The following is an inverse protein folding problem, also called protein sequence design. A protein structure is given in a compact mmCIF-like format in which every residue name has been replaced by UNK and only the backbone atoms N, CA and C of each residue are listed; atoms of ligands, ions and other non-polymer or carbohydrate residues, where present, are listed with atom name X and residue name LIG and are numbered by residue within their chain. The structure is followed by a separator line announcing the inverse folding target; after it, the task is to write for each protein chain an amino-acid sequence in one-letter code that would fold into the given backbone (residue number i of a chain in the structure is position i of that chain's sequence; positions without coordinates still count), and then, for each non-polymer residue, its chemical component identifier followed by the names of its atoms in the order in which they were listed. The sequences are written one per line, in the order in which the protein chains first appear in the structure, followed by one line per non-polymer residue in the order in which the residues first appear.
data_IF_991988829706
#
_entry.id   IF_991988829706
#
_cell.length_a   1.000
_cell.length_b   1.000
_cell.length_c   1.000
_cell.angle_alpha   90.00
_cell.angle_beta   90.00
_cell.angle_gamma   90.00
#
_symmetry.space_group_name_H-M   'P 1'
#
loop_
_entity.id
_entity.type
_entity.pdbx_description
1 polymer ?
#
# COMPACT_ATOMS: atom_id res chain seq x y z
N UNK A 1 -29.72 -30.94 -7.43
CA UNK A 1 -29.97 -29.91 -6.09
C UNK A 1 -28.54 -29.12 -5.78
N UNK A 2 -28.22 -28.11 -6.10
CA UNK A 2 -26.84 -27.49 -5.85
C UNK A 2 -27.07 -26.57 -4.28
N UNK A 3 -26.70 -27.39 -3.51
CA UNK A 3 -26.75 -26.65 -2.21
C UNK A 3 -25.85 -25.13 -2.41
N UNK A 4 -26.60 -24.26 -2.18
CA UNK A 4 -25.99 -22.95 -2.03
C UNK A 4 -24.67 -22.66 -1.10
N UNK A 5 -23.76 -22.63 -1.04
CA UNK A 5 -22.45 -22.21 -0.41
C UNK A 5 -23.09 -20.48 0.45
N UNK A 6 -23.27 -20.66 1.71
CA UNK A 6 -23.69 -19.45 2.46
C UNK A 6 -22.94 -18.25 1.95
N UNK A 7 -23.25 -17.71 0.82
CA UNK A 7 -22.30 -16.02 0.87
C UNK A 7 -21.73 -15.50 2.37
N UNK A 8 -20.62 -15.42 2.81
CA UNK A 8 -20.42 -14.93 4.09
C UNK A 8 -20.80 -13.27 3.98
N UNK A 9 -21.60 -13.01 4.63
CA UNK A 9 -22.36 -11.46 4.73
C UNK A 9 -20.79 -10.84 5.81
N UNK A 10 -20.00 -10.13 4.47
CA UNK A 10 -19.38 -8.71 5.43
C UNK A 10 -19.46 -7.64 6.00
N UNK A 11 -21.23 -7.74 5.56
CA UNK A 11 -21.67 -6.42 6.03
C UNK A 11 -22.12 -6.88 7.82
N UNK A 12 -22.71 -8.22 7.51
CA UNK A 12 -22.36 -8.19 9.32
C UNK A 12 -21.07 -8.01 10.01
N UNK A 13 -20.30 -8.63 9.70
CA UNK A 13 -19.05 -8.23 9.83
C UNK A 13 -18.61 -7.61 10.24
N UNK A 14 -18.27 -6.47 9.01
CA UNK A 14 -17.99 -4.89 9.30
C UNK A 14 -19.03 -4.38 10.41
N UNK A 15 -20.32 -4.58 10.65
CA UNK A 15 -21.16 -3.89 11.57
C UNK A 15 -20.43 -3.69 13.27
N UNK A 16 -19.55 -4.82 13.49
CA UNK A 16 -19.20 -4.71 14.35
C UNK A 16 -18.22 -3.89 15.13
N UNK A 17 -18.74 -2.80 16.13
CA UNK A 17 -17.79 -0.93 16.02
C UNK A 17 -16.09 -1.75 16.17
N UNK A 18 -15.98 -2.83 16.28
CA UNK A 18 -14.15 -2.98 17.04
C UNK A 18 -14.07 -2.53 15.42
N UNK A 19 -14.40 -3.91 14.12
CA UNK A 19 -13.52 -3.85 13.07
C UNK A 19 -13.90 -2.20 12.25
N UNK A 20 -14.72 -1.32 12.47
CA UNK A 20 -14.83 -0.47 12.02
C UNK A 20 -14.00 0.49 12.34
N UNK A 21 -13.29 0.29 14.14
CA UNK A 21 -12.40 1.28 14.66
C UNK A 21 -10.74 1.25 14.25
N UNK A 22 -10.80 -0.25 14.06
CA UNK A 22 -9.44 -0.77 13.43
C UNK A 22 -9.62 -0.83 11.98
N UNK A 23 -10.03 -0.81 11.28
CA UNK A 23 -9.76 -0.06 10.06
C UNK A 23 -10.10 1.25 9.93
N UNK A 24 -10.36 2.23 10.22
CA UNK A 24 -10.94 3.63 10.37
C UNK A 24 -9.20 4.18 10.82
N UNK A 25 -8.82 3.28 12.15
CA UNK A 25 -7.38 3.50 12.86
C UNK A 25 -5.96 3.38 11.63
N UNK A 26 -6.50 2.12 10.67
CA UNK A 26 -5.37 1.65 9.86
C UNK A 26 -5.16 2.62 8.59
N UNK A 27 -6.64 3.41 7.90
CA UNK A 27 -6.86 4.08 7.34
C UNK A 27 -5.91 5.73 7.84
N UNK A 28 -5.75 6.24 8.87
CA UNK A 28 -5.55 7.92 10.00
C UNK A 28 -4.37 6.94 9.73
N UNK A 29 -3.30 5.75 10.50
CA UNK A 29 -2.17 5.99 10.70
C UNK A 29 -1.58 5.93 8.94
N UNK A 30 -2.08 5.36 8.16
CA UNK A 30 -1.53 5.34 6.97
C UNK A 30 -1.49 6.34 6.32
N UNK A 31 -2.19 7.11 6.12
CA UNK A 31 -2.64 8.47 5.41
C UNK A 31 -1.78 9.31 6.12
N UNK A 32 -1.65 9.17 6.93
CA UNK A 32 -0.30 10.49 8.02
C UNK A 32 1.21 10.14 7.18
N UNK A 33 1.59 8.69 7.33
CA UNK A 33 2.81 7.83 7.12
C UNK A 33 2.67 8.54 5.67
N UNK A 34 1.72 8.36 4.03
CA UNK A 34 1.65 8.67 3.12
C UNK A 34 1.87 10.22 2.89
N UNK A 35 1.51 11.05 3.84
CA UNK A 35 1.45 12.31 4.10
C UNK A 35 2.82 12.87 3.96
N UNK A 36 3.41 12.42 4.76
CA UNK A 36 4.80 12.68 5.37
C UNK A 36 5.39 12.02 4.47
N UNK A 37 5.57 10.91 4.23
CA UNK A 37 6.54 11.01 2.77
C UNK A 37 6.48 11.16 1.54
N UNK A 38 5.42 11.64 1.13
CA UNK A 38 5.54 12.53 -0.26
C UNK A 38 5.74 14.04 -0.09
N UNK A 39 7.11 13.85 -1.00
CA UNK A 39 7.66 15.34 -0.59
C UNK A 39 6.93 16.96 -0.53
N UNK A 40 6.38 17.07 -1.71
CA UNK A 40 5.92 17.72 -2.52
C UNK A 40 4.63 17.46 -3.15
N UNK A 41 3.79 18.77 -3.53
CA UNK A 41 2.51 18.98 -4.39
C UNK A 41 2.42 18.31 -5.93
N UNK A 42 1.21 17.24 -5.82
CA UNK A 42 1.72 16.65 -7.45
C UNK A 42 0.33 16.18 -7.46
N UNK A 43 0.56 15.31 -9.11
CA UNK A 43 -0.80 14.23 -9.24
C UNK A 43 -0.27 12.86 -8.56
N UNK A 44 -0.61 12.04 -8.43
CA UNK A 44 -0.13 10.64 -7.64
C UNK A 44 -1.17 10.05 -7.88
N UNK A 45 -0.66 8.71 -8.55
CA UNK A 45 -1.06 7.19 -8.81
C UNK A 45 -1.71 6.55 -7.74
N UNK A 46 -2.99 6.10 -7.17
CA UNK A 46 -2.63 5.37 -6.15
C UNK A 46 -3.16 3.50 -6.65
N UNK A 47 -1.99 2.63 -6.67
CA UNK A 47 -1.90 1.77 -7.67
C UNK A 47 -2.31 0.11 -6.02
N UNK A 48 -3.70 -0.16 -6.66
CA UNK A 48 -4.28 -0.67 -5.93
C UNK A 48 -5.56 -0.43 -5.19
N UNK A 49 -5.47 0.87 -5.42
CA UNK A 49 -6.41 1.62 -4.40
C UNK A 49 -7.86 1.67 -3.79
N UNK A 50 -8.35 0.26 -4.35
CA UNK A 50 -9.36 -0.36 -3.28
C UNK A 50 -10.45 0.56 -3.79
N UNK A 51 -11.75 1.19 -2.76
CA UNK A 51 -12.86 2.18 -2.77
C UNK A 51 -12.42 3.34 -2.69
N UNK A 52 -10.82 3.65 -2.42
CA UNK A 52 -10.18 5.13 -2.41
C UNK A 52 -10.30 5.95 -1.34
N UNK A 53 -10.78 4.93 -0.09
CA UNK A 53 -10.85 5.36 1.35
C UNK A 53 -9.52 6.31 1.85
N UNK A 54 -8.22 5.62 1.65
CA UNK A 54 -6.81 5.86 2.08
C UNK A 54 -6.50 7.26 1.24
N UNK A 55 -7.17 6.73 -0.58
CA UNK A 55 -6.90 7.95 -1.55
C UNK A 55 -7.64 9.68 -0.74
N UNK A 56 -8.68 9.34 -0.54
CA UNK A 56 -9.47 10.39 0.17
C UNK A 56 -9.16 11.16 1.08
N UNK A 57 -8.28 10.38 2.33
CA UNK A 57 -7.79 10.77 3.51
C UNK A 57 -6.63 11.27 3.65
N UNK A 58 -5.58 10.86 2.68
CA UNK A 58 -4.63 11.67 2.15
C UNK A 58 -5.02 12.88 1.98
N UNK A 59 -5.95 12.79 0.31
CA UNK A 59 -6.02 14.13 0.12
C UNK A 59 -6.63 15.29 1.04
N UNK A 60 -7.05 14.99 2.31
CA UNK A 60 -7.77 15.41 3.61
C UNK A 60 -6.49 16.27 4.16
N UNK A 61 -5.93 15.64 4.30
CA UNK A 61 -4.72 15.55 5.16
C UNK A 61 -3.57 16.27 3.80
N UNK A 62 -3.35 16.55 2.32
CA UNK A 62 -2.58 16.96 1.58
C UNK A 62 -3.01 17.42 0.46
N UNK A 63 -3.91 18.84 0.61
CA UNK A 63 -4.93 19.31 -0.21
C UNK A 63 -4.44 19.66 -1.43
N UNK A 64 -2.62 19.75 -1.53
CA UNK A 64 -1.88 20.06 -2.46
C UNK A 64 -1.70 18.81 -3.12
N UNK A 65 -1.84 17.68 -3.03
CA UNK A 65 -2.31 16.48 -3.93
C UNK A 65 -3.50 15.89 -4.83
N UNK A 66 -2.99 15.73 -6.07
CA UNK A 66 -4.77 15.36 -6.71
C UNK A 66 -4.33 13.76 -6.86
N UNK A 67 -5.31 12.73 -6.58
CA UNK A 67 -5.02 11.36 -6.62
C UNK A 67 -6.31 10.63 -7.56
N UNK A 68 -5.56 9.59 -8.20
CA UNK A 68 -6.10 9.04 -9.16
C UNK A 68 -5.87 7.05 -9.26
N UNK A 69 -6.81 6.64 -8.88
CA UNK A 69 -6.46 5.33 -8.48
C UNK A 69 -6.67 4.09 -9.49
N UNK A 70 -5.94 3.50 -9.80
CA UNK A 70 -5.70 1.95 -10.97
C UNK A 70 -6.30 1.14 -9.19
N UNK A 71 -6.84 -0.67 -9.99
CA UNK A 71 -7.06 -1.55 -9.65
C UNK A 71 -7.58 -2.75 -10.34
N UNK A 72 -7.20 -3.47 -10.02
CA UNK A 72 -7.27 -4.98 -10.87
C UNK A 72 -8.81 -5.53 -10.71
N UNK A 73 -9.45 -5.55 -9.28
CA UNK A 73 -11.03 -5.41 -8.78
C UNK A 73 -12.05 -4.31 -9.59
N UNK A 74 -12.69 -4.61 -10.53
CA UNK A 74 -13.49 -3.34 -10.40
C UNK A 74 -14.65 -3.63 -8.90
N UNK A 75 -14.91 -2.24 -8.59
CA UNK A 75 -15.73 -2.52 -7.79
C UNK A 75 -16.97 -1.20 -7.60
N UNK A 76 -17.97 -1.70 -6.87
CA UNK A 76 -19.69 -0.77 -7.70
C UNK A 76 -19.71 0.40 -6.84
N UNK A 77 -18.74 1.39 -6.39
CA UNK A 77 -18.48 2.12 -5.66
C UNK A 77 -17.03 2.64 -5.29
N UNK A 78 -16.92 3.67 -5.90
CA UNK A 78 -15.40 4.21 -5.68
C UNK A 78 -15.55 5.86 -5.25
N UNK A 79 -15.02 6.27 -4.02
CA UNK A 79 -14.68 7.48 -3.32
C UNK A 79 -13.66 8.66 -4.62
N UNK A 80 -12.96 7.94 -5.53
CA UNK A 80 -12.42 8.88 -6.86
C UNK A 80 -12.61 7.88 -7.76
N UNK A 81 -12.00 8.98 -9.05
CA UNK A 81 -11.99 7.73 -10.19
C UNK A 81 -10.85 6.99 -10.34
N UNK A 82 -11.22 5.49 -10.46
CA UNK A 82 -10.31 4.60 -10.46
C UNK A 82 -10.51 3.87 -12.38
N UNK A 83 -9.26 3.61 -12.84
CA UNK A 83 -9.48 2.61 -13.70
C UNK A 83 -9.02 1.37 -13.68
N UNK A 84 -9.91 0.32 -14.10
CA UNK A 84 -8.89 -0.86 -13.90
C UNK A 84 -8.12 -1.08 -14.69
N UNK A 85 -7.37 -1.87 -14.41
CA UNK A 85 -6.26 -2.56 -15.17
C UNK A 85 -6.00 -4.23 -14.57
N UNK A 86 -4.99 -4.95 -15.63
CA UNK A 86 -4.55 -6.38 -16.06
C UNK A 86 -3.82 -6.79 -14.85
N UNK A 87 -3.32 -5.88 -13.89
CA UNK A 87 -2.35 -6.13 -12.99
C UNK A 87 -0.73 -6.49 -13.24
N UNK A 88 -0.57 -5.97 -14.61
CA UNK A 88 0.56 -6.03 -15.12
C UNK A 88 1.09 -4.56 -15.98
N UNK A 89 0.51 -4.18 -16.60
CA UNK A 89 0.71 -2.99 -17.44
C UNK A 89 -0.01 -1.82 -16.90
N UNK A 90 0.57 -0.28 -16.46
CA UNK A 90 -0.60 0.62 -15.88
C UNK A 90 -0.89 1.11 -17.30
N UNK A 91 -1.89 1.52 -18.02
CA UNK A 91 -2.49 2.21 -18.65
C UNK A 91 -2.43 3.51 -18.79
N UNK A 92 -0.84 4.52 -18.48
CA UNK A 92 -0.56 5.91 -18.55
C UNK A 92 0.80 6.05 -19.18
N UNK A 93 0.66 6.83 -19.67
CA UNK A 93 2.45 7.04 -20.25
C UNK A 93 3.57 7.16 -19.34
N UNK A 94 4.76 7.32 -19.40
CA UNK A 94 5.84 7.51 -19.21
C UNK A 94 5.86 8.44 -18.41
N UNK A 95 6.63 8.99 -16.83
CA UNK A 95 6.54 9.85 -16.05
C UNK A 95 5.07 10.75 -16.11
N UNK A 96 3.81 10.20 -16.49
CA UNK A 96 2.60 10.92 -16.51
C UNK A 96 2.06 11.55 -14.90
N UNK A 97 2.75 10.94 -13.78
CA UNK A 97 2.04 11.16 -12.49
C UNK A 97 3.77 11.88 -11.94
N UNK A 98 3.57 12.74 -10.87
CA UNK A 98 4.51 12.98 -9.78
C UNK A 98 4.85 12.39 -9.19
N UNK A 99 3.95 11.31 -8.40
CA UNK A 99 4.44 9.76 -7.88
C UNK A 99 3.23 9.17 -8.31
N UNK A 100 3.72 8.03 -7.33
CA UNK A 100 2.87 6.37 -6.99
C UNK A 100 2.86 6.02 -5.72
N UNK A 101 1.70 5.32 -5.58
CA UNK A 101 1.84 4.93 -4.08
C UNK A 101 1.17 3.43 -4.15
N UNK A 102 1.80 2.87 -3.54
CA UNK A 102 1.32 1.21 -3.24
C UNK A 102 1.81 0.82 -1.87
N UNK A 103 0.11 0.77 -1.82
CA UNK A 103 -0.04 0.37 -0.38
C UNK A 103 -0.78 -1.33 0.07
N UNK A 104 -0.53 -1.86 0.65
CA UNK A 104 -0.51 -3.68 0.56
C UNK A 104 -1.16 -4.46 -0.32
N UNK A 105 -0.18 -4.35 -1.44
CA UNK A 105 -0.50 -4.69 -2.86
C UNK A 105 0.58 -5.72 -2.88
N UNK A 106 1.78 -5.51 -3.39
CA UNK A 106 2.70 -6.09 -3.95
C UNK A 106 2.88 -7.67 -3.20
N UNK A 107 2.65 -8.05 -2.09
CA UNK A 107 2.39 -9.01 -1.53
C UNK A 107 1.02 -10.04 -2.48
N UNK A 108 0.37 -9.68 -2.65
CA UNK A 108 -0.58 -10.08 -3.75
C UNK A 108 -0.18 -10.53 -5.05
N UNK A 109 1.32 -10.16 -5.09
CA UNK A 109 1.46 -10.24 -6.75
C UNK A 109 2.53 -11.09 -7.08
N UNK A 110 2.00 -12.31 -7.80
CA UNK A 110 3.63 -12.80 -8.11
C UNK A 110 5.00 -12.52 -8.32
N UNK A 111 5.21 -11.57 -8.94
CA UNK A 111 6.18 -11.05 -8.70
C UNK A 111 6.44 -9.83 -8.83
N UNK A 112 6.00 -8.92 -7.40
CA UNK A 112 6.16 -7.84 -7.06
C UNK A 112 7.16 -6.10 -7.85
N UNK A 113 8.11 -7.10 -8.95
CA UNK A 113 9.01 -6.41 -9.63
C UNK A 113 8.39 -5.80 -11.10
N UNK A 114 7.39 -6.60 -11.76
CA UNK A 114 6.23 -6.24 -12.62
C UNK A 114 5.68 -4.76 -12.08
N UNK A 115 4.80 -4.68 -10.72
CA UNK A 115 4.24 -3.36 -10.49
C UNK A 115 5.08 -2.39 -10.64
N UNK A 116 6.37 -2.87 -9.70
CA UNK A 116 7.81 -1.76 -8.75
C UNK A 116 8.13 -0.89 -10.57
N UNK A 117 8.13 -1.97 -11.42
CA UNK A 117 8.47 -1.03 -12.65
C UNK A 117 7.84 -0.55 -13.91
N UNK A 118 6.84 -0.69 -13.59
CA UNK A 118 5.49 0.03 -13.90
C UNK A 118 4.99 1.29 -12.92
N UNK A 119 5.02 1.49 -11.70
CA UNK A 119 5.55 2.12 -10.56
C UNK A 119 6.80 3.25 -11.08
N UNK A 120 7.72 2.51 -11.39
CA UNK A 120 8.99 3.41 -12.00
C UNK A 120 8.75 4.17 -13.01
N UNK A 121 8.22 3.55 -14.22
CA UNK A 121 8.26 4.11 -15.52
C UNK A 121 7.18 5.29 -15.65
N UNK A 122 6.04 5.31 -14.59
CA UNK A 122 4.57 5.89 -14.67
C UNK A 122 5.06 7.48 -13.99
N UNK A 123 5.93 6.97 -12.54
CA UNK A 123 6.74 7.94 -11.71
C UNK A 123 7.40 9.00 -12.04
N UNK A 124 7.71 10.09 -12.30
CA UNK A 124 8.39 11.15 -12.72
C UNK A 124 9.32 11.47 -11.57
N UNK A 125 8.74 11.44 -10.21
CA UNK A 125 10.04 11.74 -8.95
C UNK A 125 9.83 10.67 -7.72
N UNK A 126 9.04 10.11 -7.71
CA UNK A 126 8.97 9.01 -6.72
C UNK A 126 7.86 7.92 -6.66
N UNK A 127 8.05 6.85 -6.12
CA UNK A 127 7.33 5.71 -5.35
C UNK A 127 7.39 5.90 -4.10
N UNK A 128 5.81 6.03 -3.58
CA UNK A 128 5.72 5.31 -1.79
C UNK A 128 5.24 4.30 -2.26
N UNK A 129 5.84 3.18 -0.63
CA UNK A 129 5.69 1.64 -0.71
C UNK A 129 5.04 1.46 0.47
N UNK A 130 4.28 0.87 0.97
CA UNK A 130 3.63 0.29 2.17
C UNK A 130 3.40 -0.85 1.83
N UNK A 131 3.98 -1.61 2.46
CA UNK A 131 3.56 -3.67 2.42
C UNK A 131 4.16 -4.00 3.57
N UNK A 132 4.69 -5.25 3.65
CA UNK A 132 4.51 -6.14 4.83
C UNK A 132 6.10 -6.52 4.65
N UNK A 133 6.70 -6.87 5.99
CA UNK A 133 8.28 -7.15 5.99
C UNK A 133 8.14 -8.97 6.47
N UNK A 134 8.71 -9.92 5.84
CA UNK A 134 8.81 -11.07 6.48
C UNK A 134 10.35 -11.44 7.06
N UNK A 135 10.46 -10.37 8.50
CA UNK A 135 11.56 -10.98 9.53
C UNK A 135 10.87 -11.26 10.81
N UNK A 136 12.16 -12.07 11.12
CA UNK A 136 11.96 -12.97 12.52
C UNK A 136 10.90 -13.82 12.59
N UNK A 137 11.06 -14.36 14.19
CA UNK A 137 10.66 -15.57 13.92
C UNK A 137 8.77 -15.80 14.04
N UNK A 138 8.13 -16.81 13.07
CA UNK A 138 6.84 -16.30 12.95
C UNK A 138 6.26 -15.64 12.21
N UNK A 139 7.48 -14.59 11.58
CA UNK A 139 6.78 -13.14 10.79
C UNK A 139 5.90 -13.87 9.48
N UNK A 140 6.16 -15.11 9.22
CA UNK A 140 5.26 -15.70 7.57
C UNK A 140 3.92 -15.98 8.28
N UNK A 141 3.58 -16.64 9.17
CA UNK A 141 2.60 -17.13 9.77
C UNK A 141 1.60 -16.07 10.33
N UNK A 142 2.32 -15.32 11.12
CA UNK A 142 1.72 -13.69 10.83
C UNK A 142 0.91 -13.31 9.86
N UNK A 143 2.01 -12.62 8.94
CA UNK A 143 1.78 -11.92 8.28
C UNK A 143 0.48 -12.88 7.67
N UNK A 144 0.28 -14.16 7.05
CA UNK A 144 -0.27 -14.75 6.30
C UNK A 144 -1.82 -15.08 7.49
N UNK A 145 -2.10 -14.80 8.36
CA UNK A 145 -3.21 -14.96 9.53
C UNK A 145 -3.79 -13.17 9.09
N UNK A 146 -2.66 -12.30 9.07
CA UNK A 146 -3.30 -11.06 9.05
C UNK A 146 -4.01 -10.40 7.84
N UNK A 147 -3.58 -11.05 6.98
CA UNK A 147 -3.61 -10.99 5.06
C UNK A 147 -5.06 -11.77 5.11
N UNK A 148 -5.18 -12.96 5.59
CA UNK A 148 -6.44 -13.96 5.23
C UNK A 148 -7.34 -13.01 6.41
N UNK A 149 -7.38 -12.71 7.56
CA UNK A 149 -8.39 -12.01 7.99
C UNK A 149 -8.83 -10.46 7.57
N UNK A 150 -7.92 -10.13 6.66
CA UNK A 150 -8.25 -8.64 6.04
C UNK A 150 -9.06 -9.05 4.63
N UNK A 151 -8.25 -10.03 3.90
CA UNK A 151 -9.43 -9.90 2.47
C UNK A 151 -10.12 -11.19 2.52
N UNK A 152 -10.58 -12.13 3.55
CA UNK A 152 -11.68 -13.02 3.18
C UNK A 152 -12.83 -12.42 2.88
N UNK A 153 -13.32 -13.08 1.78
CA UNK A 153 -14.40 -12.67 1.09
C UNK A 153 -14.17 -11.41 0.48
N UNK A 154 -13.12 -10.66 -0.15
CA UNK A 154 -12.79 -9.52 -1.35
C UNK A 154 -12.58 -10.15 -2.57
N UNK A 155 -12.23 -11.10 -2.55
CA UNK A 155 -12.30 -12.25 -4.43
C UNK A 155 -10.56 -11.71 -4.41
N UNK A 156 -9.99 -11.56 -3.53
CA UNK A 156 -9.37 -10.88 -3.96
C UNK A 156 -7.46 -11.96 -3.83
N UNK A 157 -6.83 -12.59 -4.46
CA UNK A 157 -5.53 -14.23 -4.39
C UNK A 157 -4.92 -13.31 -3.47
N UNK A 158 -4.62 -14.72 -2.62
CA UNK A 158 -4.17 -14.80 -1.39
C UNK A 158 -2.89 -15.79 -1.55
N UNK A 159 -1.49 -15.46 -2.61
CA UNK A 159 -0.43 -15.93 -2.70
C UNK A 159 0.42 -15.66 -1.34
N UNK A 160 0.43 -14.87 -0.06
CA UNK A 160 0.72 -14.67 0.67
C UNK A 160 2.47 -14.46 0.50
N UNK A 161 2.88 -13.77 -1.00
CA UNK A 161 4.22 -13.30 -1.06
C UNK A 161 5.09 -12.30 -0.59
N UNK A 162 4.99 -12.39 0.89
CA UNK A 162 5.79 -11.66 1.67
C UNK A 162 7.35 -11.72 1.73
N UNK A 163 8.17 -10.87 1.37
CA UNK A 163 9.59 -10.78 0.79
C UNK A 163 10.27 -9.82 2.77
N UNK A 164 11.01 -10.71 2.53
CA UNK A 164 12.37 -10.27 3.54
C UNK A 164 13.06 -8.68 2.98
N UNK A 165 13.80 -8.28 4.01
CA UNK A 165 14.26 -7.31 4.00
C UNK A 165 15.73 -7.21 2.63
N UNK A 166 16.34 -8.39 2.18
CA UNK A 166 17.39 -8.69 1.29
C UNK A 166 16.30 -8.94 -0.07
N UNK A 167 15.16 -9.38 -0.23
CA UNK A 167 14.39 -9.57 -1.30
C UNK A 167 14.13 -8.49 -1.48
N UNK A 168 13.27 -7.70 -0.64
CA UNK A 168 12.77 -5.76 -1.43
C UNK A 168 13.96 -4.82 -1.39
N UNK A 169 14.54 -5.55 -1.53
CA UNK A 169 16.22 -4.31 -1.71
C UNK A 169 16.52 -5.00 -3.14
N UNK A 170 16.56 -6.28 -3.57
CA UNK A 170 16.75 -7.00 -4.68
C UNK A 170 15.82 -6.59 -6.05
N UNK A 171 14.40 -6.50 -5.25
CA UNK A 171 12.83 -6.01 -5.81
C UNK A 171 13.03 -4.86 -6.37
N UNK A 172 13.41 -3.39 -5.20
CA UNK A 172 13.92 -2.01 -5.84
C UNK A 172 15.03 -2.31 -6.74
N UNK A 173 16.46 -2.82 -6.49
CA UNK A 173 16.97 -3.03 -7.37
C UNK A 173 16.96 -2.86 -9.29
N UNK A 174 15.69 -4.52 -9.21
CA UNK A 174 15.91 -4.96 -10.58
C UNK A 174 14.87 -4.01 -11.04
N UNK A 175 13.90 -3.33 -10.55
CA UNK A 175 12.86 -2.25 -10.69
C UNK A 175 13.58 -0.89 -11.00
N UNK A 176 14.89 -0.60 -11.13
CA UNK A 176 15.22 0.76 -11.34
C UNK A 176 14.68 1.75 -10.19
N UNK A 177 14.35 1.38 -8.94
CA UNK A 177 14.23 1.92 -7.67
C UNK A 177 15.17 2.00 -7.06
N UNK A 178 15.48 3.64 -6.04
CA UNK A 178 16.71 3.67 -5.20
C UNK A 178 16.18 4.13 -3.93
N UNK A 179 16.11 3.32 -2.92
CA UNK A 179 15.55 4.06 -1.64
C UNK A 179 15.70 4.77 -0.95
N UNK A 180 15.61 5.60 -0.55
CA UNK A 180 15.63 7.12 -0.39
C UNK A 180 15.06 6.91 1.41
N UNK A 181 14.28 6.94 1.90
CA UNK A 181 13.89 6.94 3.10
C UNK A 181 13.14 5.23 3.34
N UNK A 182 13.22 4.62 4.94
CA UNK A 182 12.29 3.90 5.32
C UNK A 182 11.49 4.16 6.80
N UNK A 183 10.75 3.66 7.07
CA UNK A 183 9.97 3.82 8.10
C UNK A 183 9.54 2.37 8.76
N UNK A 184 9.92 1.83 9.49
CA UNK A 184 9.54 0.09 10.01
C UNK A 184 8.12 -0.07 11.26
N UNK A 185 7.93 1.17 11.84
CA UNK A 185 7.45 1.25 13.00
C UNK A 185 6.51 2.65 12.73
N UNK A 186 4.88 1.56 12.16
CA UNK A 186 4.13 2.59 11.70
C UNK A 186 3.02 2.98 12.97
N UNK A 187 2.78 1.93 14.06
CA UNK A 187 1.76 2.12 15.28
C UNK A 187 0.65 2.02 14.95
N UNK A 188 0.37 0.98 13.63
CA UNK A 188 -1.02 0.69 13.40
C UNK A 188 -1.84 -0.10 14.40
N UNK A 189 -1.00 -1.09 14.85
CA UNK A 189 -2.17 -1.75 16.26
C UNK A 189 -1.50 -0.63 17.96
N UNK A 190 -2.17 -0.64 18.75
CA UNK A 190 -2.01 -0.59 19.60
C UNK A 190 -2.01 -1.75 20.95
N UNK A 191 -1.35 -2.08 22.00
CA UNK A 191 -1.72 -3.14 23.10
C UNK A 191 -2.99 -3.50 23.21
N UNK A 192 -3.16 -4.34 23.24
CA UNK A 192 -2.31 -6.15 23.31
C UNK A 192 -1.76 -6.31 21.92
N UNK A 193 -2.31 -6.18 21.17
CA UNK A 193 -2.47 -6.24 19.24
C UNK A 193 -1.23 -6.32 19.07
N UNK A 194 -0.38 -4.94 19.48
CA UNK A 194 0.84 -4.19 18.87
C UNK A 194 2.13 -5.45 18.72
N UNK A 195 1.89 -5.90 20.23
CA UNK A 195 2.82 -7.23 20.88
C UNK A 195 3.24 -7.72 19.30
N UNK A 196 2.08 -8.40 18.72
CA UNK A 196 1.58 -9.75 17.95
C UNK A 196 2.30 -8.99 16.60
N UNK A 197 1.47 -7.59 16.10
CA UNK A 197 1.42 -7.40 14.81
C UNK A 197 2.36 -6.65 14.39
N UNK A 198 2.68 -5.36 15.36
CA UNK A 198 3.81 -4.55 14.65
C UNK A 198 4.78 -4.70 15.43
N UNK A 199 5.63 -5.80 14.83
CA UNK A 199 6.77 -6.39 15.27
C UNK A 199 7.75 -6.18 14.40
N UNK A 200 7.80 -5.03 13.54
CA UNK A 200 8.74 -4.53 12.47
C UNK A 200 8.48 -5.89 11.08
N UNK A 201 6.60 -5.47 11.20
CA UNK A 201 6.15 -6.68 10.16
C UNK A 201 5.46 -5.59 9.04
N UNK A 202 5.87 -4.32 8.75
CA UNK A 202 5.29 -3.29 8.40
C UNK A 202 6.63 -2.01 7.86
N UNK A 203 6.45 -2.06 7.06
CA UNK A 203 7.60 -0.23 6.45
C UNK A 203 6.88 0.49 5.33
N UNK A 204 6.94 1.56 5.64
CA UNK A 204 6.82 2.43 4.39
C UNK A 204 8.00 3.07 3.66
N UNK A 205 8.10 3.17 2.53
CA UNK A 205 9.62 3.40 1.86
C UNK A 205 9.02 4.80 0.81
N UNK A 206 10.39 5.70 0.99
CA UNK A 206 10.23 6.45 -0.43
C UNK A 206 11.12 5.93 -1.08
N UNK A 207 10.61 5.70 -2.58
CA UNK A 207 11.92 4.90 -3.67
C UNK A 207 11.76 6.22 -4.63
N UNK A 208 13.07 6.68 -5.03
CA UNK A 208 13.18 7.27 -6.93
C UNK A 208 13.19 6.74 -7.72
N UNK A 209 12.93 6.70 -8.91
CA UNK A 209 13.30 5.99 -9.76
C UNK A 209 14.45 6.68 -10.63
N UNK A 210 15.95 5.16 -10.70
CA UNK A 210 17.29 6.06 -11.25
C UNK A 210 17.21 7.05 -12.09
N UNK A 211 18.15 7.68 -12.11
CA UNK A 211 18.08 8.67 -12.40
C UNK A 211 16.71 10.01 -12.96
N UNK A 212 16.09 10.25 -11.94
CA UNK A 212 15.47 11.02 -11.25
C UNK A 212 16.07 11.94 -10.75
N UNK A 213 15.97 13.82 -10.65
CA UNK A 213 16.78 14.45 -9.49
C UNK A 213 15.82 14.45 -8.56
N UNK A 214 17.27 14.02 -7.65
CA UNK A 214 16.86 13.54 -6.11
C UNK A 214 16.18 15.17 -5.22
N UNK A 215 14.80 14.95 -4.57
CA UNK A 215 14.51 15.97 -4.14
C UNK A 215 15.55 16.53 -3.06
N UNK A 216 15.67 17.92 -3.36
CA UNK A 216 16.80 18.65 -2.23
C UNK A 216 16.09 18.21 -0.77
N UNK A 217 17.55 17.76 -0.33
CA UNK A 217 17.13 17.39 1.37
C UNK A 217 16.55 18.67 1.92
N UNK A 218 15.26 19.27 2.87
CA UNK A 218 14.95 19.86 3.57
C UNK A 218 15.17 18.44 4.70
N UNK A 219 15.82 19.17 5.57
CA UNK A 219 15.93 18.01 6.61
C UNK A 219 14.58 18.29 7.59
N UNK A 220 14.16 17.51 7.45
CA UNK A 220 13.23 17.63 8.48
C UNK A 220 13.04 15.58 9.04
N UNK A 221 13.20 15.49 10.37
CA UNK A 221 13.31 14.00 10.62
C UNK A 221 12.13 13.43 10.40
N UNK A 222 12.13 12.46 9.84
CA UNK A 222 10.96 11.38 9.83
C UNK A 222 10.46 10.64 10.76
N UNK A 223 10.29 11.12 11.68
CA UNK A 223 9.94 10.21 12.96
C UNK A 223 8.09 10.81 12.88
N UNK A 224 7.95 9.33 13.64
CA UNK A 224 6.36 9.47 13.52
C UNK A 224 6.63 9.20 14.89
N UNK A 225 5.95 10.90 15.64
CA UNK A 225 5.63 11.15 16.83
C UNK A 225 4.33 10.52 17.54
#
# INVERSE_FOLDING_TARGET
MAQGAARFDRKSWALSGTNTWFYNRRIWVLSRALAKAIPSRGRVLDVGCGDGQLAMALMRLRPDLKVEGVDVVARPKTLLPVVQYDGHTLPFADKSFDYVTIVDVLHHTDDPTVVLSEAARVARNGVVIKDHLREGWLAQATLAFMDWCGNVGDGVPLPYNFLSRSEWQGAFFKSKLQMEQTVERLGIYLPPARWLFDRNLHFVSFLTPKGALSPSSSGDDFALA
#
